data_IF_499763266370
#
_entry.id   IF_499763266370
#
_cell.length_a   1.000
_cell.length_b   1.000
_cell.length_c   1.000
_cell.angle_alpha   90.00
_cell.angle_beta   90.00
_cell.angle_gamma   90.00
#
_symmetry.space_group_name_H-M   'P 1'
#
loop_
_entity.id
_entity.type
_entity.pdbx_description
1 polymer ?
#
# COMPACT_ATOMS: atom_id res chain seq x y z
N UNK A 1 -7.89 9.91 -7.50
CA UNK A 1 -7.62 9.09 -8.83
C UNK A 1 -8.12 8.35 -9.06
N UNK A 2 -8.84 8.10 -10.00
CA UNK A 2 -10.00 7.55 -10.67
C UNK A 2 -8.98 5.79 -11.11
N UNK A 3 -7.51 6.11 -11.18
CA UNK A 3 -6.49 4.97 -11.81
C UNK A 3 -5.90 4.10 -10.87
N UNK A 4 -5.90 4.33 -9.64
CA UNK A 4 -5.78 3.81 -8.63
C UNK A 4 -6.96 2.84 -7.64
N UNK A 5 -8.07 3.37 -7.89
CA UNK A 5 -9.33 2.57 -7.33
C UNK A 5 -9.52 1.61 -7.94
N UNK A 6 -9.75 0.63 -6.80
CA UNK A 6 -9.66 -0.92 -7.30
C UNK A 6 -8.89 -1.61 -6.03
N UNK A 7 -9.61 -3.00 -6.27
CA UNK A 7 -8.60 -3.94 -4.99
C UNK A 7 -7.26 -4.53 -5.88
N UNK A 8 -6.10 -4.81 -5.31
CA UNK A 8 -5.34 -4.91 -5.38
C UNK A 8 -4.60 -6.01 -4.60
N UNK A 9 -3.95 -7.08 -5.32
CA UNK A 9 -3.31 -8.31 -4.63
C UNK A 9 -1.78 -7.27 -4.65
N UNK A 10 -1.33 -7.44 -3.09
CA UNK A 10 -0.06 -6.93 -2.70
C UNK A 10 0.77 -8.02 -2.87
N UNK A 11 2.25 -8.01 -4.17
CA UNK A 11 3.25 -8.77 -4.23
C UNK A 11 4.61 -7.98 -3.40
N UNK A 12 5.53 -8.81 -2.31
CA UNK A 12 6.41 -8.21 -2.14
C UNK A 12 7.52 -8.44 -3.24
N UNK A 13 8.27 -7.53 -3.55
CA UNK A 13 9.61 -7.53 -4.04
C UNK A 13 10.58 -7.42 -3.65
N UNK A 14 10.71 -6.93 -2.52
CA UNK A 14 12.63 -6.90 -1.22
C UNK A 14 11.82 -6.06 -0.19
N UNK A 15 13.02 -5.97 0.38
CA UNK A 15 13.46 -5.15 1.70
C UNK A 15 13.25 -5.99 3.38
N UNK A 16 12.93 -5.59 4.03
CA UNK A 16 12.34 -5.83 5.53
C UNK A 16 11.04 -6.11 5.62
N UNK A 17 9.91 -6.09 4.64
CA UNK A 17 8.75 -6.54 4.49
C UNK A 17 8.44 -8.00 4.39
N UNK A 18 7.61 -8.14 5.61
CA UNK A 18 7.25 -9.95 5.62
C UNK A 18 6.89 -10.52 4.42
N UNK A 19 6.39 -11.37 4.06
CA UNK A 19 5.93 -12.40 3.37
C UNK A 19 5.20 -11.74 2.51
N UNK A 20 4.21 -10.43 2.81
CA UNK A 20 2.72 -10.51 2.47
C UNK A 20 1.70 -11.43 1.64
N UNK A 21 1.80 -12.81 2.09
CA UNK A 21 0.82 -13.67 1.69
C UNK A 21 -0.36 -13.00 1.77
N UNK A 22 -1.94 -13.29 0.96
CA UNK A 22 -2.63 -12.68 1.19
C UNK A 22 -3.14 -11.26 1.53
N UNK A 23 -2.11 -10.98 1.97
CA UNK A 23 -2.40 -9.06 1.25
C UNK A 23 -3.08 -8.31 0.53
N UNK A 24 -4.54 -7.44 0.62
CA UNK A 24 -4.64 -6.96 -0.52
C UNK A 24 -5.21 -6.04 -0.02
N UNK A 25 -5.14 -4.64 -0.96
CA UNK A 25 -5.92 -3.31 -0.79
C UNK A 25 -6.77 -2.73 -1.72
N UNK A 26 -7.69 -2.16 -0.91
CA UNK A 26 -9.15 -1.74 -1.56
C UNK A 26 -8.93 -0.36 -1.35
N UNK A 27 -8.87 0.50 -2.73
CA UNK A 27 -8.54 2.12 -2.94
C UNK A 27 -9.99 2.60 -3.38
N UNK A 28 -10.78 3.46 -2.55
CA UNK A 28 -12.01 4.26 -3.12
C UNK A 28 -11.48 5.43 -2.85
N UNK A 29 -11.12 6.25 -4.01
CA UNK A 29 -10.94 7.58 -4.31
C UNK A 29 -9.96 8.34 -3.08
N UNK A 30 -10.30 8.90 -2.06
CA UNK A 30 -9.22 9.32 -1.61
C UNK A 30 -8.80 8.81 -0.09
N UNK A 31 -9.13 7.70 -0.15
CA UNK A 31 -9.16 6.39 0.99
C UNK A 31 -8.94 4.96 0.88
N UNK A 32 -9.00 4.10 1.59
CA UNK A 32 -8.76 2.81 1.49
C UNK A 32 -7.79 2.30 2.84
N UNK A 33 -8.32 0.22 2.61
CA UNK A 33 -7.86 -0.75 3.17
C UNK A 33 -6.89 -1.58 3.06
N UNK A 34 -5.99 -1.72 4.03
CA UNK A 34 -5.29 -2.95 3.78
C UNK A 34 -5.75 -4.08 4.84
N UNK A 35 -6.02 -5.47 4.02
CA UNK A 35 -6.03 -6.23 4.72
C UNK A 35 -5.65 -7.54 4.58
N UNK A 36 -4.87 -8.30 6.12
CA UNK A 36 -4.48 -9.60 5.83
C UNK A 36 -5.41 -10.45 6.59
N UNK A 37 -5.81 -11.34 5.96
CA UNK A 37 -7.01 -12.18 6.53
C UNK A 37 -8.22 -11.28 7.86
N UNK A 38 -8.21 -11.60 8.89
CA UNK A 38 -9.28 -10.75 9.84
C UNK A 38 -8.35 -9.24 10.40
N UNK A 39 -7.65 -8.94 9.91
CA UNK A 39 -6.58 -7.56 10.28
C UNK A 39 -6.54 -6.73 9.09
N UNK A 40 -7.39 -5.52 9.46
CA UNK A 40 -7.33 -4.35 8.76
C UNK A 40 -6.97 -2.82 8.61
N UNK A 41 -5.91 -2.88 8.10
CA UNK A 41 -5.52 -1.44 8.49
C UNK A 41 -6.20 0.07 7.40
N UNK A 42 -6.76 1.19 7.98
CA UNK A 42 -7.05 2.37 7.34
C UNK A 42 -5.50 3.48 6.35
N UNK A 43 -6.41 3.55 5.41
CA UNK A 43 -5.01 4.29 4.57
C UNK A 43 -5.83 5.60 4.07
N UNK A 44 -5.10 7.06 4.38
CA UNK A 44 -5.54 7.72 3.06
C UNK A 44 -4.96 7.95 2.05
N UNK A 45 -5.45 8.05 1.06
CA UNK A 45 -4.89 8.75 -0.58
C UNK A 45 -4.35 10.19 -0.63
N UNK A 46 -3.02 10.43 -0.60
CA UNK A 46 -2.74 11.81 -0.54
C UNK A 46 -1.71 11.76 -2.15
N UNK A 47 -2.37 12.08 -3.18
CA UNK A 47 -1.14 11.82 -4.28
C UNK A 47 -1.09 10.63 -4.70
N UNK A 48 0.34 10.12 -5.16
CA UNK A 48 0.79 8.42 -4.87
C UNK A 48 1.09 7.88 -3.65
N UNK A 49 0.79 8.50 -2.37
CA UNK A 49 0.80 7.76 -1.42
C UNK A 49 -0.41 7.21 -0.55
N UNK A 50 0.09 6.31 0.05
CA UNK A 50 -1.36 5.73 0.90
C UNK A 50 -0.55 6.01 2.65
N UNK A 51 -0.81 6.84 3.03
CA UNK A 51 -0.71 7.50 4.68
C UNK A 51 -1.61 6.41 5.26
N UNK A 52 -1.05 5.42 6.32
CA UNK A 52 -1.53 4.79 7.11
C UNK A 52 -2.43 5.52 8.63
N UNK A 53 -3.38 5.18 8.91
CA UNK A 53 -3.97 5.89 9.86
C UNK A 53 -3.66 4.64 11.54
N UNK A 54 -4.45 5.55 12.60
CA UNK A 54 -4.23 4.54 13.47
C UNK A 54 -3.05 4.42 14.14
N UNK A 55 -2.74 3.17 15.04
CA UNK A 55 -1.17 2.71 15.18
C UNK A 55 -0.46 2.31 14.73
N UNK A 56 -1.11 2.23 12.87
CA UNK A 56 -0.45 2.46 11.91
C UNK A 56 0.38 3.73 11.41
N UNK A 57 0.03 4.98 11.96
CA UNK A 57 0.42 6.25 11.81
C UNK A 57 1.93 6.26 11.29
N UNK A 58 2.41 6.78 10.75
CA UNK A 58 4.27 6.88 10.02
C UNK A 58 4.08 5.88 9.19
N UNK A 59 3.66 4.86 9.01
CA UNK A 59 3.58 4.13 7.78
C UNK A 59 3.48 4.99 6.51
N UNK A 60 4.29 4.77 5.47
CA UNK A 60 3.53 5.54 4.25
C UNK A 60 4.20 4.79 3.06
N UNK A 61 2.79 4.41 1.96
CA UNK A 61 3.48 3.68 0.91
C UNK A 61 3.35 5.15 -0.21
N UNK A 62 4.78 4.82 -0.89
CA UNK A 62 4.49 5.95 -1.99
C UNK A 62 4.56 4.93 -3.42
N UNK A 63 3.62 5.08 -4.50
CA UNK A 63 3.43 4.35 -5.85
C UNK A 63 3.94 4.85 -6.92
N UNK A 64 4.42 3.91 -7.88
CA UNK A 64 4.20 4.98 -9.08
C UNK A 64 3.73 3.77 -9.90
N UNK A 65 3.29 4.58 -11.01
CA UNK A 65 2.52 3.76 -12.17
C UNK A 65 3.11 2.42 -13.09
N UNK A 66 3.14 1.33 -13.05
CA UNK A 66 3.70 1.11 -14.37
C UNK A 66 2.29 -0.11 -15.31
N UNK A 67 2.12 0.53 -16.08
CA UNK A 67 1.29 -0.36 -16.72
C UNK A 67 0.04 -0.58 -16.17
N UNK A 68 -0.45 -1.46 -16.11
CA UNK A 68 -1.67 -2.11 -15.15
C UNK A 68 -1.34 -2.29 -13.54
N UNK A 69 -0.07 -2.11 -13.43
CA UNK A 69 0.54 -2.65 -12.44
C UNK A 69 0.89 -1.32 -11.19
N UNK A 70 0.92 -0.88 -10.24
CA UNK A 70 1.71 -0.28 -9.27
C UNK A 70 3.35 -0.48 -8.62
N UNK A 71 3.81 -0.07 -8.65
CA UNK A 71 5.28 -0.24 -7.91
C UNK A 71 4.62 0.59 -6.63
N UNK A 72 5.77 -0.09 -5.74
CA UNK A 72 5.50 0.43 -4.46
C UNK A 72 6.19 0.37 -3.62
N UNK A 73 6.88 1.42 -2.91
CA UNK A 73 7.78 1.51 -1.97
C UNK A 73 7.06 2.29 -0.34
N UNK A 74 7.81 1.13 0.53
CA UNK A 74 6.93 1.23 1.95
C UNK A 74 7.96 1.73 2.60
N UNK A 75 7.52 2.90 3.16
CA UNK A 75 8.30 3.81 4.31
C UNK A 75 8.10 3.99 5.51
N UNK A 76 8.60 4.00 6.50
CA UNK A 76 8.31 4.30 7.91
C UNK A 76 9.52 5.36 8.16
N UNK A 77 8.52 6.59 8.61
CA UNK A 77 8.97 7.71 8.97
C UNK A 77 10.50 8.43 7.77
N UNK A 78 9.94 8.26 7.12
CA UNK A 78 10.25 8.52 5.33
C UNK A 78 11.27 7.62 5.11
N UNK A 79 11.43 7.00 5.58
CA UNK A 79 12.66 5.65 5.53
C UNK A 79 12.59 4.25 5.04
N UNK A 80 12.85 4.16 3.38
CA UNK A 80 12.51 2.88 2.74
C UNK A 80 12.69 1.51 3.59
N UNK A 81 12.12 0.74 4.14
CA UNK A 81 11.76 -0.34 4.53
C UNK A 81 11.68 -1.84 3.60
N UNK A 82 10.89 -1.64 2.22
CA UNK A 82 10.84 -2.20 1.56
C UNK A 82 10.26 -2.10 0.31
N UNK A 83 9.91 -2.82 -0.60
CA UNK A 83 9.37 -2.75 -2.10
C UNK A 83 8.16 -3.60 -2.71
N UNK A 84 6.93 -3.59 -2.88
CA UNK A 84 6.11 -4.33 -2.91
C UNK A 84 5.50 -3.53 -4.51
N UNK A 85 4.49 -4.60 -5.50
CA UNK A 85 3.90 -4.20 -5.95
C UNK A 85 2.47 -4.73 -6.07
N UNK A 86 1.01 -4.08 -6.44
CA UNK A 86 0.30 -3.86 -6.71
C UNK A 86 0.01 -4.39 -8.15
N UNK A 87 -0.73 -5.98 -8.14
CA UNK A 87 -1.15 -6.08 -9.50
C UNK A 87 -3.01 -6.66 -8.77
#
# INVERSE_FOLDING_TARGET
MRDLDGEWRVRREGGLLPPMLGVRKLVEGNHGWTTLGPVRAGFDVVGNELRYRGALRGFVDELERHGNEWKGRALLRGREYGRFRLV
#
